data_IF_757823177804
#
_entry.id   IF_757823177804
#
_cell.length_a   1.000
_cell.length_b   1.000
_cell.length_c   1.000
_cell.angle_alpha   90.00
_cell.angle_beta   90.00
_cell.angle_gamma   90.00
#
_symmetry.space_group_name_H-M   'P 1'
#
loop_
_entity.id
_entity.type
_entity.pdbx_description
1 polymer ?
#
# COMPACT_ATOMS: atom_id res chain seq x y z
N UNK A 1 10.06 32.55 27.90
CA UNK A 1 9.81 31.12 26.84
C UNK A 1 10.13 31.11 25.69
N UNK A 2 9.70 31.94 24.53
CA UNK A 2 9.84 32.05 23.21
C UNK A 2 11.65 31.73 22.87
N UNK A 3 12.33 32.29 23.36
CA UNK A 3 13.38 32.29 23.10
C UNK A 3 13.89 31.06 23.91
N UNK A 4 14.08 30.57 24.68
CA UNK A 4 14.46 29.86 25.25
C UNK A 4 14.16 28.49 24.47
N UNK A 5 12.57 27.99 23.62
CA UNK A 5 12.10 27.15 22.77
C UNK A 5 12.94 27.38 21.82
N UNK A 6 12.97 28.82 21.48
CA UNK A 6 14.07 29.14 20.29
C UNK A 6 15.64 28.31 19.93
N UNK A 7 16.11 28.69 21.17
CA UNK A 7 17.42 28.02 21.03
C UNK A 7 17.70 26.38 21.18
N UNK A 8 16.86 26.15 22.11
CA UNK A 8 16.47 24.61 22.07
C UNK A 8 16.18 24.23 20.47
N UNK A 9 15.42 24.76 19.86
CA UNK A 9 15.19 24.17 18.33
C UNK A 9 16.40 24.45 17.49
N UNK A 10 16.92 25.35 17.61
CA UNK A 10 18.50 25.82 16.46
C UNK A 10 19.01 24.72 17.25
N UNK A 11 19.13 24.17 18.62
CA UNK A 11 20.49 23.24 18.82
C UNK A 11 20.06 21.60 18.13
N UNK A 12 18.71 21.42 18.15
CA UNK A 12 18.26 20.13 18.20
C UNK A 12 18.40 20.23 15.91
N UNK A 13 18.34 21.26 15.32
CA UNK A 13 18.36 21.57 13.66
C UNK A 13 19.85 21.43 13.95
N UNK A 14 20.34 21.93 14.40
CA UNK A 14 21.86 22.08 13.71
C UNK A 14 22.62 20.26 14.40
N UNK A 15 22.21 20.21 15.52
CA UNK A 15 22.68 18.40 15.90
C UNK A 15 22.01 17.26 14.46
N UNK A 16 20.94 17.70 14.10
CA UNK A 16 20.10 16.47 12.89
C UNK A 16 21.22 16.85 11.92
N UNK A 17 21.18 18.06 11.35
CA UNK A 17 21.64 18.20 10.10
C UNK A 17 23.32 18.35 10.11
N UNK A 18 24.08 18.44 11.17
CA UNK A 18 25.58 18.50 11.21
C UNK A 18 26.01 17.33 11.26
N UNK A 19 25.45 15.81 11.19
CA UNK A 19 25.53 14.50 10.31
C UNK A 19 25.26 14.21 9.36
N UNK A 20 25.96 14.11 8.26
CA UNK A 20 25.98 13.43 6.67
C UNK A 20 25.06 12.55 6.78
N UNK A 21 25.13 11.43 7.55
CA UNK A 21 24.75 10.26 7.66
C UNK A 21 23.40 9.86 8.10
N UNK A 22 23.08 11.15 8.89
CA UNK A 22 21.46 11.70 9.29
C UNK A 22 20.92 12.13 7.87
N UNK A 23 21.90 12.85 7.18
CA UNK A 23 21.53 13.72 6.48
C UNK A 23 20.87 12.53 4.83
N UNK A 24 21.64 11.44 4.88
CA UNK A 24 21.23 10.60 4.03
C UNK A 24 19.99 9.66 4.45
N UNK A 25 20.17 8.68 5.91
CA UNK A 25 18.81 8.10 6.04
C UNK A 25 17.51 9.11 6.68
N UNK A 26 17.52 10.36 6.65
CA UNK A 26 16.38 11.10 6.90
C UNK A 26 15.30 11.80 5.30
N UNK A 27 16.67 11.87 4.46
CA UNK A 27 16.38 12.32 2.72
C UNK A 27 16.40 11.42 1.60
N UNK A 28 17.50 11.04 1.99
CA UNK A 28 18.10 10.07 0.30
C UNK A 28 17.07 8.54 0.39
N UNK A 29 17.68 7.76 2.10
CA UNK A 29 17.04 6.89 1.97
C UNK A 29 15.44 6.54 1.44
N UNK A 30 14.71 7.45 2.10
CA UNK A 30 13.26 7.44 1.97
C UNK A 30 13.43 7.68 0.09
N UNK A 31 13.75 8.84 -0.09
CA UNK A 31 13.40 8.76 -1.67
C UNK A 31 13.85 7.54 -2.50
N UNK A 32 15.28 7.40 -2.04
CA UNK A 32 15.27 6.10 -2.61
C UNK A 32 14.32 4.78 -2.59
N UNK A 33 13.64 4.59 -1.29
CA UNK A 33 12.60 3.27 -1.07
C UNK A 33 11.37 3.70 -1.60
N UNK A 34 11.08 5.22 -1.73
CA UNK A 34 9.94 5.63 -2.52
C UNK A 34 10.08 5.11 -3.85
N UNK A 35 11.31 5.44 -5.03
CA UNK A 35 11.90 4.64 -5.73
C UNK A 35 11.60 3.27 -6.19
N UNK A 36 12.32 2.21 -5.14
CA UNK A 36 11.88 1.00 -5.21
C UNK A 36 10.93 0.71 -5.44
N UNK A 37 10.08 0.67 -4.08
CA UNK A 37 8.68 0.70 -3.69
C UNK A 37 7.53 1.04 -4.63
N UNK A 38 7.89 1.85 -5.84
CA UNK A 38 7.01 2.49 -7.03
C UNK A 38 7.19 1.58 -7.76
N UNK A 39 8.81 1.12 -8.52
CA UNK A 39 9.13 -0.31 -10.00
C UNK A 39 9.04 -1.35 -8.93
N UNK A 40 9.12 -1.65 -7.97
CA UNK A 40 9.41 -3.14 -7.47
C UNK A 40 7.83 -3.70 -6.69
N UNK A 41 6.89 -3.00 -6.21
CA UNK A 41 5.55 -3.25 -5.99
C UNK A 41 4.67 -2.64 -7.43
N UNK A 42 5.19 -3.74 -8.44
CA UNK A 42 4.36 -4.10 -9.70
C UNK A 42 3.44 -5.22 -9.33
N UNK A 43 2.03 -5.08 -9.14
CA UNK A 43 0.67 -6.18 -9.49
C UNK A 43 -0.07 -5.93 -10.61
N UNK A 44 0.42 -4.78 -11.79
CA UNK A 44 -0.31 -4.60 -12.80
C UNK A 44 0.04 -6.04 -13.54
N UNK A 45 -1.00 -6.82 -13.83
CA UNK A 45 -1.54 -7.48 -14.48
C UNK A 45 -1.54 -7.98 -16.14
N UNK A 46 0.16 -7.42 -16.75
CA UNK A 46 0.62 -7.63 -17.75
C UNK A 46 1.40 -9.02 -18.37
N UNK A 47 1.49 -9.32 -19.40
CA UNK A 47 2.21 -10.48 -20.14
C UNK A 47 2.08 -11.90 -19.01
N UNK A 48 0.50 -12.15 -18.84
CA UNK A 48 0.42 -13.28 -17.95
C UNK A 48 1.51 -14.72 -18.85
N UNK A 49 2.27 -15.17 -18.24
CA UNK A 49 2.69 -16.85 -18.91
C UNK A 49 1.70 -17.36 -19.32
N UNK A 50 1.52 -17.84 -20.03
CA UNK A 50 0.53 -18.86 -20.07
C UNK A 50 0.83 -20.14 -20.88
N UNK A 51 0.02 -21.57 -20.34
CA UNK A 51 -0.06 -22.34 -21.24
C UNK A 51 -1.29 -22.81 -21.92
N UNK A 52 -1.52 -23.77 -23.15
CA UNK A 52 -2.63 -24.48 -23.66
C UNK A 52 -2.39 -25.85 -24.01
N UNK A 53 -3.43 -26.28 -23.17
CA UNK A 53 -4.05 -27.91 -24.05
C UNK A 53 -4.92 -27.49 -24.42
N UNK A 54 -4.77 -27.80 -25.74
CA UNK A 54 -5.98 -27.91 -26.65
C UNK A 54 -5.62 -29.52 -26.98
N UNK A 55 -6.69 -30.35 -26.51
CA UNK A 55 -7.36 -31.90 -26.86
C UNK A 55 -8.47 -31.63 -28.34
N UNK A 56 -8.73 -30.75 -28.55
CA UNK A 56 -10.03 -30.83 -29.18
C UNK A 56 -9.21 -30.36 -30.79
N UNK A 57 -8.12 -29.36 -30.67
CA UNK A 57 -7.45 -28.88 -31.55
C UNK A 57 -8.56 -28.47 -33.33
N UNK A 58 -9.45 -28.14 -32.89
CA UNK A 58 -10.80 -27.97 -33.91
C UNK A 58 -10.11 -26.47 -34.33
N UNK A 59 -11.10 -25.90 -35.15
CA UNK A 59 -10.89 -24.47 -35.79
C UNK A 59 -11.49 -23.70 -34.53
N UNK A 60 -12.46 -23.94 -33.82
CA UNK A 60 -12.85 -23.29 -32.78
C UNK A 60 -12.23 -23.21 -31.78
N UNK A 61 -11.18 -24.21 -30.89
CA UNK A 61 -10.59 -24.13 -30.19
C UNK A 61 -9.34 -23.51 -30.32
N UNK A 62 -8.97 -23.38 -31.49
CA UNK A 62 -7.67 -22.27 -32.03
C UNK A 62 -8.12 -21.05 -32.09
N UNK A 63 -9.10 -20.86 -32.37
CA UNK A 63 -10.09 -19.32 -32.10
C UNK A 63 -10.17 -18.51 -30.90
N UNK A 64 -11.10 -19.48 -29.87
CA UNK A 64 -10.55 -18.96 -28.78
C UNK A 64 -9.34 -19.08 -28.32
N UNK A 65 -8.33 -19.62 -27.99
CA UNK A 65 -6.90 -19.74 -28.15
C UNK A 65 -6.47 -18.31 -28.57
N UNK A 66 -6.36 -18.14 -30.09
CA UNK A 66 -5.92 -16.68 -30.86
C UNK A 66 -7.19 -15.44 -30.35
N UNK A 67 -8.04 -15.35 -29.81
CA UNK A 67 -8.44 -14.22 -29.34
C UNK A 67 -7.89 -13.61 -27.64
N UNK A 68 -7.74 -15.19 -27.15
CA UNK A 68 -6.92 -14.91 -25.64
C UNK A 68 -5.75 -14.29 -25.94
N UNK A 69 -5.37 -14.84 -26.72
CA UNK A 69 -3.57 -14.44 -26.44
C UNK A 69 -3.76 -13.36 -27.44
N UNK A 70 -4.82 -12.62 -28.49
CA UNK A 70 -4.13 -11.07 -28.68
C UNK A 70 -4.66 -10.34 -27.88
N UNK A 71 -5.47 -10.13 -27.28
CA UNK A 71 -5.83 -9.21 -25.87
C UNK A 71 -4.65 -8.42 -25.31
N UNK A 72 -3.49 -8.80 -25.28
CA UNK A 72 -2.24 -8.34 -24.69
C UNK A 72 -1.90 -9.09 -23.47
N UNK A 73 -2.95 -9.55 -22.55
CA UNK A 73 -2.87 -9.87 -21.29
C UNK A 73 -2.53 -11.37 -21.09
N UNK A 74 -2.63 -11.87 -21.71
CA UNK A 74 -1.79 -13.20 -21.88
C UNK A 74 -0.99 -12.94 -23.06
N UNK A 75 0.23 -13.41 -22.45
CA UNK A 75 1.33 -14.49 -23.45
C UNK A 75 1.51 -16.09 -23.52
N UNK A 76 1.28 -16.72 -24.42
CA UNK A 76 1.11 -17.49 -24.97
C UNK A 76 2.85 -17.98 -24.64
N UNK A 77 2.90 -19.17 -23.79
CA UNK A 77 4.25 -19.24 -23.46
C UNK A 77 4.76 -20.89 -24.29
N UNK A 78 3.79 -21.80 -24.21
CA UNK A 78 3.91 -23.34 -24.64
C UNK A 78 2.38 -23.41 -24.56
N UNK A 79 2.59 -24.32 -25.75
CA UNK A 79 1.20 -25.72 -25.78
C UNK A 79 1.75 -26.97 -25.58
N UNK A 80 1.02 -27.45 -24.42
CA UNK A 80 1.47 -28.83 -24.19
C UNK A 80 0.08 -29.95 -24.44
N UNK A 81 0.84 -31.46 -23.82
CA UNK A 81 0.28 -32.19 -25.02
C UNK A 81 -0.67 -33.29 -23.81
N UNK A 82 -0.40 -33.14 -22.27
CA UNK A 82 -0.49 -33.90 -21.00
C UNK A 82 -1.20 -33.18 -20.44
N UNK A 83 -2.04 -33.34 -19.10
CA UNK A 83 -2.21 -32.89 -17.75
C UNK A 83 -1.31 -32.95 -16.96
N UNK A 84 -0.30 -34.05 -16.66
CA UNK A 84 1.45 -33.72 -16.08
C UNK A 84 1.97 -32.71 -16.35
N UNK A 85 2.56 -32.16 -17.59
CA UNK A 85 2.90 -31.27 -18.04
C UNK A 85 2.23 -29.83 -17.47
N UNK A 86 1.20 -29.49 -17.54
CA UNK A 86 0.40 -28.47 -16.95
C UNK A 86 0.28 -28.12 -15.57
N UNK A 87 0.89 -29.58 -14.62
CA UNK A 87 1.40 -29.28 -13.16
C UNK A 87 2.46 -29.18 -13.33
N UNK A 88 3.59 -29.52 -13.76
CA UNK A 88 5.05 -29.05 -13.66
C UNK A 88 5.32 -28.31 -14.33
N UNK A 89 4.72 -27.30 -15.01
CA UNK A 89 4.78 -25.95 -15.30
C UNK A 89 4.31 -25.38 -14.40
N UNK A 90 2.87 -25.17 -13.96
CA UNK A 90 2.17 -24.13 -12.62
C UNK A 90 3.38 -24.45 -11.42
N UNK A 91 3.97 -25.71 -10.82
CA UNK A 91 4.49 -26.30 -9.76
C UNK A 91 6.02 -25.34 -9.58
N UNK A 92 6.49 -25.07 -10.74
CA UNK A 92 8.04 -24.61 -11.31
C UNK A 92 8.17 -23.20 -11.45
N UNK A 93 6.26 -22.39 -11.67
CA UNK A 93 6.18 -21.12 -11.76
C UNK A 93 6.47 -20.61 -13.43
N UNK A 94 6.88 -21.43 -14.51
CA UNK A 94 7.30 -21.61 -15.62
C UNK A 94 6.10 -20.49 -16.56
N UNK A 95 4.86 -21.07 -15.88
CA UNK A 95 3.19 -20.00 -16.26
C UNK A 95 2.15 -20.23 -15.18
N UNK A 96 1.45 -19.25 -15.44
CA UNK A 96 0.60 -18.60 -13.85
C UNK A 96 -0.83 -19.20 -14.11
N UNK A 97 -1.07 -19.39 -15.59
CA UNK A 97 -2.25 -20.03 -16.11
C UNK A 97 -2.07 -21.03 -17.01
N UNK A 98 -2.77 -22.29 -17.10
CA UNK A 98 -2.95 -22.97 -18.07
C UNK A 98 -4.51 -23.63 -18.34
N UNK A 99 -5.21 -23.20 -19.53
CA UNK A 99 -5.75 -23.04 -20.48
C UNK A 99 -6.02 -24.35 -21.20
N UNK A 100 -7.02 -24.94 -20.07
CA UNK A 100 -7.43 -26.67 -21.18
C UNK A 100 -8.94 -26.70 -21.88
N UNK A 101 -8.87 -27.05 -22.93
CA UNK A 101 -9.98 -27.41 -24.01
C UNK A 101 -9.75 -28.57 -23.74
N UNK A 102 -11.04 -29.73 -23.43
CA UNK A 102 -11.09 -31.05 -23.70
C UNK A 102 -11.91 -31.53 -24.90
N UNK A 103 -11.85 -32.74 -25.59
CA UNK A 103 -12.06 -33.30 -26.46
C UNK A 103 -13.52 -32.85 -26.66
N UNK A 104 -14.43 -32.90 -27.87
CA UNK A 104 -15.82 -32.54 -28.27
C UNK A 104 -16.13 -30.97 -28.15
N UNK A 105 -15.08 -30.28 -27.84
CA UNK A 105 -15.39 -28.85 -27.81
C UNK A 105 -16.25 -28.10 -28.70
N UNK A 106 -15.68 -28.17 -30.30
CA UNK A 106 -16.41 -28.12 -31.36
C UNK A 106 -17.67 -28.50 -31.83
N UNK A 107 -17.58 -30.03 -31.43
CA UNK A 107 -18.73 -31.16 -31.37
C UNK A 107 -20.11 -30.28 -30.54
N UNK A 108 -20.13 -29.85 -28.78
CA UNK A 108 -20.61 -29.56 -28.37
C UNK A 108 -21.17 -28.53 -28.65
N UNK A 109 -20.05 -27.07 -29.00
CA UNK A 109 -20.51 -25.84 -29.58
C UNK A 109 -21.41 -25.92 -31.10
N UNK A 110 -21.04 -26.56 -32.24
CA UNK A 110 -22.09 -27.24 -32.85
C UNK A 110 -23.82 -27.60 -32.70
N UNK A 111 -23.70 -28.13 -31.65
CA UNK A 111 -24.99 -28.43 -30.87
C UNK A 111 -25.57 -27.72 -30.23
N UNK A 112 -25.17 -26.51 -30.00
CA UNK A 112 -25.70 -25.72 -29.58
C UNK A 112 -25.55 -26.00 -27.33
N UNK A 113 -24.79 -26.69 -27.21
CA UNK A 113 -24.07 -27.19 -25.82
C UNK A 113 -23.27 -26.65 -25.26
N UNK A 114 -23.58 -25.88 -23.76
CA UNK A 114 -22.33 -25.61 -23.57
C UNK A 114 -20.91 -26.52 -23.16
N UNK A 115 -19.96 -26.25 -23.78
CA UNK A 115 -18.29 -26.51 -23.75
C UNK A 115 -17.63 -26.13 -22.89
N UNK A 116 -17.13 -26.71 -22.04
CA UNK A 116 -16.51 -25.85 -20.58
C UNK A 116 -14.93 -25.85 -20.65
N UNK A 117 -14.58 -24.96 -20.31
CA UNK A 117 -13.03 -24.46 -20.90
C UNK A 117 -12.49 -24.58 -19.45
N UNK A 118 -11.53 -25.09 -19.34
CA UNK A 118 -10.91 -25.24 -17.87
C UNK A 118 -9.49 -24.37 -17.58
N UNK A 119 -9.75 -23.38 -16.72
CA UNK A 119 -8.66 -22.80 -16.47
C UNK A 119 -7.79 -22.57 -14.87
N UNK A 120 -6.64 -23.54 -15.06
CA UNK A 120 -5.77 -24.23 -14.18
C UNK A 120 -5.06 -22.62 -13.47
N UNK A 121 -4.84 -21.54 -12.35
CA UNK A 121 -4.23 -20.69 -12.08
C UNK A 121 -3.16 -21.32 -10.54
N UNK A 122 -1.98 -20.53 -10.58
CA UNK A 122 -1.74 -20.91 -9.40
C UNK A 122 -2.44 -19.37 -8.99
N UNK A 123 -2.60 -20.09 -7.42
CA UNK A 123 -3.17 -19.61 -6.41
C UNK A 123 -2.47 -19.31 -4.88
N UNK A 124 -1.20 -19.23 -4.87
CA UNK A 124 -0.37 -19.32 -4.34
C UNK A 124 -0.55 -17.43 -4.34
N UNK A 125 -1.00 -16.76 -5.41
CA UNK A 125 -1.22 -15.15 -4.94
C UNK A 125 -2.71 -14.62 -5.72
N UNK A 126 -2.95 -15.10 -4.26
CA UNK A 126 -4.86 -14.61 -4.75
C UNK A 126 -5.33 -13.51 -5.52
N UNK A 127 -4.57 -12.49 -5.35
CA UNK A 127 -5.03 -11.12 -5.69
C UNK A 127 -4.76 -11.25 -7.38
N UNK A 128 -3.26 -11.79 -7.79
CA UNK A 128 -3.08 -12.19 -8.94
C UNK A 128 -4.07 -12.86 -9.71
N UNK A 129 -4.17 -14.16 -8.93
CA UNK A 129 -5.36 -15.13 -9.47
C UNK A 129 -6.67 -14.32 -9.76
N UNK A 130 -7.20 -14.14 -8.58
CA UNK A 130 -8.35 -13.43 -8.66
C UNK A 130 -8.83 -12.01 -10.19
N UNK A 131 -7.60 -11.09 -9.99
CA UNK A 131 -7.94 -10.61 -11.34
C UNK A 131 -7.96 -11.53 -12.60
N UNK A 132 -6.60 -12.54 -12.87
CA UNK A 132 -6.74 -13.54 -14.45
C UNK A 132 -8.22 -13.94 -14.44
N UNK A 133 -8.68 -14.52 -13.29
CA UNK A 133 -9.81 -15.53 -13.73
C UNK A 133 -11.21 -14.04 -14.26
N UNK A 134 -11.57 -13.08 -13.64
CA UNK A 134 -12.28 -12.33 -14.13
C UNK A 134 -11.53 -11.87 -15.39
N UNK A 135 -10.55 -11.76 -15.82
CA UNK A 135 -10.02 -11.45 -17.24
C UNK A 135 -10.74 -12.49 -18.12
N UNK A 136 -10.60 -13.61 -17.84
CA UNK A 136 -10.82 -15.17 -18.36
C UNK A 136 -12.37 -15.01 -18.33
N UNK A 137 -12.87 -14.69 -17.53
CA UNK A 137 -14.81 -14.56 -17.83
C UNK A 137 -14.95 -13.56 -18.64
N UNK A 138 -14.43 -12.25 -18.68
CA UNK A 138 -14.73 -11.53 -19.66
C UNK A 138 -14.07 -11.67 -21.21
N UNK A 139 -13.36 -12.76 -21.66
CA UNK A 139 -12.94 -13.09 -22.77
C UNK A 139 -13.84 -13.98 -23.04
N UNK A 140 -14.09 -14.99 -22.47
CA UNK A 140 -14.69 -16.01 -22.38
C UNK A 140 -16.83 -15.55 -22.81
N UNK A 141 -16.97 -15.15 -22.67
CA UNK A 141 -18.10 -13.73 -22.37
C UNK A 141 -18.30 -13.04 -23.76
N UNK A 142 -17.27 -12.50 -24.31
CA UNK A 142 -17.30 -11.74 -25.54
C UNK A 142 -17.58 -13.05 -26.45
N UNK A 143 -16.49 -14.32 -26.23
CA UNK A 143 -16.80 -15.51 -27.41
C UNK A 143 -18.03 -15.94 -27.46
N UNK A 144 -18.39 -15.96 -26.63
CA UNK A 144 -19.88 -16.33 -26.18
C UNK A 144 -20.77 -15.89 -27.41
N UNK A 145 -21.27 -14.42 -27.01
CA UNK A 145 -21.54 -13.40 -27.91
C UNK A 145 -20.99 -13.51 -29.29
N UNK A 146 -20.08 -13.42 -29.89
CA UNK A 146 -19.82 -13.51 -31.19
C UNK A 146 -20.74 -15.11 -31.61
N UNK A 147 -20.03 -16.15 -30.85
CA UNK A 147 -20.69 -17.28 -31.31
C UNK A 147 -22.02 -17.29 -31.88
N UNK A 148 -22.84 -16.88 -30.39
CA UNK A 148 -24.22 -16.43 -30.81
C UNK A 148 -24.68 -15.64 -32.01
N UNK A 149 -23.91 -14.38 -32.37
CA UNK A 149 -23.85 -13.74 -33.37
C UNK A 149 -23.56 -14.64 -34.89
N UNK A 150 -23.04 -15.25 -34.90
CA UNK A 150 -22.59 -16.19 -35.73
C UNK A 150 -23.49 -17.34 -36.68
N UNK A 151 -23.91 -18.11 -35.27
CA UNK A 151 -25.34 -19.10 -35.03
C UNK A 151 -26.44 -18.59 -35.47
N UNK A 152 -26.75 -17.23 -35.29
CA UNK A 152 -27.84 -16.83 -35.71
C UNK A 152 -27.89 -16.55 -37.22
N UNK A 153 -27.00 -15.78 -37.47
CA UNK A 153 -26.27 -15.27 -38.77
C UNK A 153 -26.61 -16.47 -39.81
N UNK A 154 -26.17 -17.73 -39.54
CA UNK A 154 -26.41 -18.99 -40.06
C UNK A 154 -27.35 -19.39 -40.22
N UNK A 155 -28.49 -19.84 -39.31
CA UNK A 155 -29.66 -20.43 -39.13
C UNK A 155 -30.59 -19.33 -39.35
N UNK A 156 -31.04 -18.65 -39.10
CA UNK A 156 -32.41 -17.98 -38.85
C UNK A 156 -31.91 -16.10 -39.62
N UNK A 157 -31.27 -16.58 -40.85
CA UNK A 157 -31.06 -14.87 -41.36
C UNK A 157 -30.51 -13.78 -40.54
N UNK A 158 -30.44 -12.56 -40.55
CA UNK A 158 -30.46 -11.34 -39.82
C UNK A 158 -30.94 -11.77 -38.26
N UNK A 159 -30.40 -12.18 -37.36
CA UNK A 159 -31.00 -11.86 -36.38
C UNK A 159 -31.72 -10.26 -35.85
N UNK A 160 -32.81 -10.06 -35.69
CA UNK A 160 -32.97 -8.55 -35.09
C UNK A 160 -32.06 -8.50 -33.75
N UNK A 161 -31.90 -7.05 -33.97
CA UNK A 161 -30.84 -6.75 -33.46
C UNK A 161 -31.27 -6.42 -31.96
N UNK A 162 -31.80 -7.64 -31.12
CA UNK A 162 -31.57 -7.34 -29.85
C UNK A 162 -30.53 -6.61 -28.85
N UNK A 163 -30.66 -5.61 -28.10
CA UNK A 163 -29.31 -4.95 -27.72
C UNK A 163 -28.65 -5.92 -26.52
N UNK A 164 -27.21 -6.06 -26.24
CA UNK A 164 -26.76 -6.46 -25.43
C UNK A 164 -26.35 -5.59 -24.84
N UNK A 165 -26.80 -5.96 -23.37
CA UNK A 165 -26.32 -5.55 -21.79
C UNK A 165 -24.91 -5.35 -21.85
N UNK A 166 -23.88 -4.73 -22.34
CA UNK A 166 -22.36 -4.71 -22.12
C UNK A 166 -22.20 -3.58 -20.38
N UNK A 167 -21.61 -4.99 -19.69
CA UNK A 167 -21.15 -4.16 -18.72
C UNK A 167 -19.78 -3.00 -19.00
N UNK A 168 -20.33 -2.05 -19.24
CA UNK A 168 -18.91 -0.98 -19.61
C UNK A 168 -18.27 -0.48 -17.74
N UNK A 169 -17.59 -1.27 -17.55
CA UNK A 169 -16.87 -1.19 -15.99
C UNK A 169 -15.99 -0.02 -16.19
N UNK A 170 -16.14 0.81 -15.76
CA UNK A 170 -14.65 2.24 -15.61
C UNK A 170 -14.38 2.11 -14.08
N UNK A 171 -13.55 2.22 -13.60
CA UNK A 171 -12.48 2.48 -12.38
C UNK A 171 -13.19 3.88 -12.13
N UNK A 172 -13.63 4.42 -11.31
CA UNK A 172 -13.94 5.75 -10.95
C UNK A 172 -12.63 6.46 -10.86
N UNK A 173 -12.02 5.95 -9.78
CA UNK A 173 -10.06 6.27 -9.68
C UNK A 173 -9.14 5.53 -10.27
N UNK A 174 -7.96 6.19 -10.89
CA UNK A 174 -7.27 5.50 -11.11
C UNK A 174 -7.70 4.60 -12.36
N UNK A 175 -7.72 5.03 -13.25
CA UNK A 175 -8.74 4.24 -14.77
C UNK A 175 -7.98 3.17 -15.35
N UNK A 176 -6.63 3.49 -15.31
CA UNK A 176 -5.71 2.37 -15.93
C UNK A 176 -5.23 1.50 -14.84
N UNK A 177 -6.01 1.52 -13.68
CA UNK A 177 -5.34 0.47 -12.56
C UNK A 177 -4.25 -0.20 -12.35
N UNK A 178 -3.19 1.10 -12.39
CA UNK A 178 -1.87 1.43 -12.10
C UNK A 178 -1.00 1.53 -10.56
N UNK A 179 -0.30 0.94 -10.06
CA UNK A 179 0.32 -0.21 -9.14
C UNK A 179 0.53 1.45 -8.16
N UNK A 180 1.37 2.28 -8.78
CA UNK A 180 1.91 3.92 -8.10
C UNK A 180 1.02 4.77 -7.58
N UNK A 181 -0.36 4.81 -7.87
CA UNK A 181 -1.20 5.61 -7.33
C UNK A 181 -1.35 5.26 -5.93
N UNK A 182 -1.74 3.92 -5.99
CA UNK A 182 -2.00 3.04 -4.35
C UNK A 182 -1.05 3.09 -3.70
N UNK A 183 0.19 2.47 -4.20
CA UNK A 183 1.81 1.91 -3.15
C UNK A 183 2.34 3.22 -2.75
N UNK A 184 2.12 4.54 -3.89
CA UNK A 184 3.08 5.66 -3.46
C UNK A 184 2.79 6.32 -1.96
N UNK A 185 1.44 6.64 -2.21
CA UNK A 185 1.11 7.64 -0.85
C UNK A 185 1.18 6.55 0.13
N UNK A 186 0.70 5.07 0.00
CA UNK A 186 0.95 4.10 1.30
C UNK A 186 2.47 4.10 1.82
N UNK A 187 3.52 4.58 1.04
CA UNK A 187 5.01 4.49 1.06
C UNK A 187 4.95 5.62 2.04
N UNK A 188 4.77 6.66 2.04
CA UNK A 188 4.66 7.69 2.28
C UNK A 188 4.54 7.80 4.17
N UNK A 189 3.36 6.87 4.01
CA UNK A 189 2.85 6.65 5.47
C UNK A 189 3.65 6.33 6.24
N UNK A 190 4.46 5.06 5.79
CA UNK A 190 5.49 3.87 6.79
C UNK A 190 6.63 4.34 6.83
N UNK A 191 7.26 4.91 5.83
CA UNK A 191 8.81 6.11 6.08
C UNK A 191 8.25 6.90 7.02
N UNK A 192 7.53 7.52 7.04
CA UNK A 192 7.16 8.70 8.09
C UNK A 192 6.60 8.30 8.94
N UNK A 193 6.34 6.91 9.64
CA UNK A 193 5.85 6.23 10.63
C UNK A 193 7.26 5.88 11.57
N UNK A 194 8.03 5.23 10.58
CA UNK A 194 9.68 4.89 10.59
C UNK A 194 10.32 5.79 11.54
N UNK A 195 10.55 6.66 10.65
CA UNK A 195 11.57 7.83 10.46
C UNK A 195 11.14 8.67 11.91
N UNK A 196 9.91 9.08 12.00
CA UNK A 196 8.85 9.90 13.61
C UNK A 196 9.29 8.97 14.49
N UNK A 197 9.13 7.33 14.91
CA UNK A 197 9.31 6.53 15.76
C UNK A 197 10.83 6.70 16.71
N UNK A 198 11.32 6.07 15.13
CA UNK A 198 13.11 6.04 15.77
C UNK A 198 13.54 7.36 16.31
N UNK A 199 13.49 8.57 15.50
CA UNK A 199 13.62 9.62 16.36
C UNK A 199 13.28 9.97 17.80
N UNK A 200 11.94 9.91 17.52
CA UNK A 200 11.21 10.21 18.99
C UNK A 200 11.72 9.23 20.25
N UNK A 201 11.76 7.27 19.66
CA UNK A 201 12.50 7.05 20.96
C UNK A 201 13.81 7.32 21.35
N UNK A 202 14.55 7.79 20.47
CA UNK A 202 15.86 8.11 20.66
C UNK A 202 16.12 9.18 21.65
N UNK A 203 14.76 10.02 21.34
CA UNK A 203 15.32 11.47 21.99
C UNK A 203 15.49 11.87 23.36
N UNK A 204 14.95 11.47 24.32
CA UNK A 204 15.32 11.21 25.29
C UNK A 204 16.80 10.11 25.95
N UNK A 205 16.43 9.55 25.46
CA UNK A 205 17.16 8.20 25.93
C UNK A 205 18.84 8.85 25.28
N UNK A 206 18.84 9.25 24.43
CA UNK A 206 20.40 9.94 23.79
C UNK A 206 20.96 11.37 24.51
N UNK A 207 20.00 11.90 25.50
CA UNK A 207 20.00 12.99 26.52
C UNK A 207 20.87 11.95 28.06
N UNK A 208 19.86 11.53 28.01
CA UNK A 208 20.74 10.08 29.33
C UNK A 208 22.11 9.61 28.98
N UNK A 209 22.37 8.84 27.78
CA UNK A 209 23.27 8.39 27.75
C UNK A 209 24.53 9.06 27.54
N UNK A 210 24.44 10.54 27.08
CA UNK A 210 25.48 11.47 27.15
C UNK A 210 25.57 12.18 28.68
N UNK A 211 24.53 11.98 29.38
CA UNK A 211 24.52 12.77 30.92
C UNK A 211 23.94 13.93 31.66
N UNK A 212 23.25 14.50 29.53
CA UNK A 212 23.12 15.89 29.37
C UNK A 212 21.42 15.62 30.15
N UNK A 213 20.85 14.86 30.50
CA UNK A 213 19.26 14.88 31.07
C UNK A 213 19.64 15.40 32.87
N UNK A 214 20.50 15.35 33.34
CA UNK A 214 20.74 15.79 34.86
C UNK A 214 20.64 17.12 34.77
N UNK A 215 21.65 17.62 33.59
CA UNK A 215 21.77 19.32 33.25
C UNK A 215 20.68 20.00 32.79
N UNK A 216 19.69 19.23 31.85
CA UNK A 216 18.28 19.61 31.41
C UNK A 216 17.49 19.51 33.00
N UNK A 217 17.63 18.82 33.66
CA UNK A 217 16.17 18.98 34.72
C UNK A 217 16.86 20.17 35.95
N UNK A 218 17.93 20.28 35.66
CA UNK A 218 18.01 21.43 36.82
C UNK A 218 17.76 23.01 36.07
N UNK A 219 17.58 22.77 34.89
CA UNK A 219 17.37 24.10 33.86
C UNK A 219 15.53 24.77 34.18
N UNK A 220 15.03 26.01 34.05
CA UNK A 220 13.78 26.26 34.53
C UNK A 220 13.36 25.75 33.48
N UNK A 221 13.44 25.22 32.06
CA UNK A 221 12.65 24.38 31.36
C UNK A 221 11.52 23.84 31.80
N UNK A 222 10.33 23.82 31.68
CA UNK A 222 9.16 23.11 31.90
C UNK A 222 9.40 21.58 31.03
N UNK A 223 7.79 20.56 31.61
CA UNK A 223 8.29 19.15 31.26
C UNK A 223 7.76 19.05 29.73
N UNK A 224 6.22 20.44 29.70
CA UNK A 224 5.94 20.32 28.20
C UNK A 224 6.66 21.17 27.09
N UNK A 225 7.67 22.52 27.90
CA UNK A 225 8.67 22.70 26.97
C UNK A 225 9.60 21.93 26.34
N UNK A 226 10.28 21.26 26.99
CA UNK A 226 11.51 19.95 27.35
C UNK A 226 10.93 19.14 25.56
N UNK A 227 9.58 18.68 25.89
CA UNK A 227 9.13 17.44 24.62
C UNK A 227 8.66 18.60 23.02
N UNK A 228 7.90 19.90 23.52
CA UNK A 228 7.83 20.16 22.51
C UNK A 228 9.25 20.84 22.00
N UNK A 229 10.54 21.31 22.18
CA UNK A 229 11.52 21.41 21.95
C UNK A 229 11.99 20.59 21.15
N UNK A 230 12.09 18.93 21.55
CA UNK A 230 12.54 17.85 20.72
C UNK A 230 11.34 17.67 20.05
N UNK A 231 10.01 17.48 19.63
CA UNK A 231 9.30 16.91 18.88
C UNK A 231 8.85 17.89 17.51
N UNK A 232 9.60 19.44 17.92
CA UNK A 232 8.76 20.09 16.32
C UNK A 232 10.22 20.13 15.44
N UNK A 233 11.40 19.93 15.99
CA UNK A 233 12.51 19.94 14.53
C UNK A 233 12.09 18.45 14.10
N UNK A 234 11.50 17.03 15.00
CA UNK A 234 11.02 16.08 13.72
C UNK A 234 9.18 16.17 13.12
N UNK A 235 9.11 17.04 13.78
CA UNK A 235 7.49 17.54 12.76
C UNK A 235 8.10 18.27 11.46
N UNK A 236 9.36 19.42 11.34
CA UNK A 236 9.32 19.85 10.07
C UNK A 236 9.97 18.64 9.46
N UNK A 237 10.86 17.51 10.44
CA UNK A 237 11.65 17.02 9.46
C UNK A 237 9.83 16.09 8.26
N UNK A 238 9.37 15.54 9.05
CA UNK A 238 8.31 14.72 9.09
C UNK A 238 7.18 15.41 7.45
N UNK A 239 7.39 17.13 7.52
CA UNK A 239 7.10 17.74 6.52
C UNK A 239 7.33 17.54 5.52
N UNK A 240 9.12 17.90 5.81
CA UNK A 240 10.01 17.66 4.33
C UNK A 240 9.82 16.67 3.88
N UNK A 241 9.39 15.04 4.45
CA UNK A 241 10.01 13.93 4.11
C UNK A 241 8.06 13.85 3.26
N UNK A 242 7.12 14.20 3.84
CA UNK A 242 5.97 14.14 3.10
C UNK A 242 6.03 15.13 1.73
N UNK A 243 6.46 16.30 1.66
CA UNK A 243 6.62 16.75 0.39
C UNK A 243 7.85 16.51 -0.07
N UNK A 244 8.89 15.92 0.04
CA UNK A 244 9.69 15.24 -0.91
C UNK A 244 9.74 13.92 -1.62
N UNK A 245 8.47 13.53 -0.61
CA UNK A 245 8.67 11.97 -1.33
C UNK A 245 6.82 12.18 -2.19
N UNK A 246 6.14 13.16 -1.89
CA UNK A 246 5.23 14.09 -3.09
C UNK A 246 5.75 14.26 -4.49
N UNK A 247 6.85 14.73 -4.34
CA UNK A 247 7.37 15.41 -4.93
C UNK A 247 8.12 14.58 -6.23
N UNK A 248 8.69 12.95 -5.49
CA UNK A 248 9.07 11.92 -6.30
C UNK A 248 7.86 11.38 -6.96
N UNK A 249 6.84 11.07 -6.25
CA UNK A 249 5.89 10.67 -6.53
C UNK A 249 4.84 11.08 -7.55
N UNK A 250 5.23 12.48 -7.77
CA UNK A 250 4.43 13.00 -8.77
C UNK A 250 5.97 13.62 -9.96
N UNK A 251 7.02 13.19 -9.81
CA UNK A 251 7.88 13.65 -10.77
C UNK A 251 8.57 12.22 -11.30
N UNK A 252 8.53 10.95 -10.85
CA UNK A 252 8.89 9.73 -10.83
C UNK A 252 7.91 8.97 -11.33
N UNK A 253 6.16 8.97 -11.05
CA UNK A 253 5.39 8.16 -10.84
C UNK A 253 4.46 8.56 -11.53
N UNK A 254 3.98 9.95 -12.13
CA UNK A 254 2.92 10.51 -12.33
C UNK A 254 1.89 10.46 -11.53
N UNK A 255 2.15 10.48 -9.81
CA UNK A 255 1.05 10.21 -8.71
C UNK A 255 0.58 11.55 -8.97
N UNK A 256 -0.89 11.74 -9.01
CA UNK A 256 -1.55 12.63 -8.75
C UNK A 256 -1.49 12.91 -7.25
N UNK A 257 -1.34 14.01 -6.90
CA UNK A 257 -2.27 14.87 -5.80
C UNK A 257 -3.40 15.67 -5.70
N UNK A 258 -4.77 15.02 -5.84
CA UNK A 258 -5.84 15.65 -6.05
C UNK A 258 -6.41 16.70 -5.15
N UNK A 259 -6.33 16.23 -3.61
CA UNK A 259 -6.84 16.73 -2.55
C UNK A 259 -5.83 18.06 -2.43
N UNK A 260 -6.54 18.65 -1.23
CA UNK A 260 -5.81 20.03 -0.85
C UNK A 260 -4.17 19.55 0.24
N UNK A 261 -3.47 20.90 -0.24
CA UNK A 261 -2.03 20.89 0.21
C UNK A 261 -2.61 21.07 2.05
N UNK A 262 -3.33 21.87 2.22
CA UNK A 262 -3.83 22.07 3.46
C UNK A 262 -4.22 20.74 4.45
N UNK A 263 -5.18 19.88 3.89
CA UNK A 263 -5.75 19.06 4.93
C UNK A 263 -4.86 18.03 4.97
N UNK A 264 -3.22 17.65 3.73
CA UNK A 264 -2.25 16.88 3.84
C UNK A 264 -1.89 17.52 5.18
N UNK A 265 -1.16 18.48 5.28
CA UNK A 265 -0.08 19.12 6.20
C UNK A 265 -1.34 18.87 7.50
N UNK A 266 -2.70 18.95 8.00
CA UNK A 266 -3.16 18.91 8.76
C UNK A 266 -3.35 17.43 9.19
N UNK A 267 -3.47 16.29 8.53
CA UNK A 267 -3.56 15.12 8.66
C UNK A 267 -2.43 14.64 9.04
N UNK A 268 -1.16 15.05 8.14
CA UNK A 268 0.04 14.57 8.38
C UNK A 268 0.70 15.26 9.88
N UNK A 269 0.13 16.31 10.57
CA UNK A 269 0.15 17.18 11.76
C UNK A 269 -0.54 16.13 13.30
N UNK A 270 -1.62 15.46 12.85
CA UNK A 270 -2.58 14.61 13.65
C UNK A 270 -1.91 13.17 13.84
N UNK A 271 -1.07 12.65 12.85
CA UNK A 271 -0.51 11.40 12.53
C UNK A 271 1.08 11.95 13.18
N UNK A 272 1.45 12.79 13.18
CA UNK A 272 2.99 13.56 13.72
C UNK A 272 2.83 13.58 15.33
N UNK A 273 1.60 13.19 15.68
CA UNK A 273 1.27 13.79 16.83
C UNK A 273 1.26 12.23 17.76
N UNK A 274 0.50 11.36 17.17
CA UNK A 274 0.35 10.08 17.53
C UNK A 274 1.74 8.84 17.09
N UNK A 275 2.94 9.19 16.38
CA UNK A 275 3.73 8.61 16.07
C UNK A 275 5.17 9.09 16.89
N UNK A 276 5.05 10.43 17.00
CA UNK A 276 5.57 11.12 18.25
C UNK A 276 5.49 10.62 19.72
N UNK A 277 4.27 10.71 20.00
CA UNK A 277 3.93 10.27 21.14
C UNK A 277 4.37 8.96 21.48
N UNK A 278 3.70 8.16 20.42
CA UNK A 278 3.87 6.36 21.08
C UNK A 278 6.02 6.47 20.84
N UNK A 279 6.91 6.47 20.20
CA UNK A 279 8.36 7.26 20.39
C UNK A 279 8.78 7.46 21.57
N UNK A 280 8.20 8.66 21.91
CA UNK A 280 8.47 9.39 23.36
C UNK A 280 8.45 8.39 24.17
N UNK A 281 6.84 7.74 24.50
CA UNK A 281 6.59 6.67 25.32
C UNK A 281 7.60 5.69 25.46
N UNK A 282 8.10 4.99 24.29
CA UNK A 282 9.16 4.25 24.25
C UNK A 282 10.63 4.81 24.90
N UNK A 283 10.71 5.92 24.52
CA UNK A 283 12.25 6.82 25.02
C UNK A 283 11.87 7.07 26.49
N UNK A 284 10.93 7.18 26.84
CA UNK A 284 10.85 7.03 28.77
C UNK A 284 11.25 5.73 29.16
N UNK A 285 10.73 4.71 28.97
CA UNK A 285 11.17 3.43 29.33
C UNK A 285 12.32 3.09 28.86
N UNK A 286 13.04 3.36 27.92
CA UNK A 286 14.62 2.65 27.27
C UNK A 286 15.34 3.36 28.61
N UNK A 287 16.48 2.76 28.77
CA UNK A 287 18.03 3.05 29.28
C UNK A 287 18.80 3.10 27.74
N UNK A 288 18.70 2.08 26.90
CA UNK A 288 19.75 2.58 25.70
C UNK A 288 19.07 3.00 24.74
N UNK A 289 20.09 3.81 23.52
CA UNK A 289 19.15 3.88 22.19
C UNK A 289 18.90 2.88 21.41
N UNK A 290 19.48 1.98 21.78
CA UNK A 290 19.64 0.69 20.89
C UNK A 290 18.52 -0.35 21.56
N UNK A 291 18.36 -0.53 22.39
CA UNK A 291 16.93 -0.61 23.24
C UNK A 291 15.69 -0.16 22.32
N UNK A 292 15.86 1.18 22.64
CA UNK A 292 15.25 2.34 21.65
C UNK A 292 14.67 1.84 20.86
N UNK A 293 15.66 1.37 20.24
CA UNK A 293 15.34 1.18 18.49
C UNK A 293 14.64 -0.20 18.56
N UNK A 294 15.13 -0.92 19.19
CA UNK A 294 14.73 -2.76 19.31
C UNK A 294 12.98 -2.66 19.70
N UNK A 295 12.49 -1.83 20.38
CA UNK A 295 11.39 -1.63 21.14
C UNK A 295 10.58 -0.75 19.79
N UNK A 296 10.83 0.25 19.41
CA UNK A 296 10.13 0.86 18.35
C UNK A 296 9.95 -0.35 16.87
N UNK A 297 10.84 -1.05 17.05
CA UNK A 297 11.03 -1.63 15.46
C UNK A 297 9.64 -2.98 15.78
N UNK A 298 9.89 -3.23 17.21
CA UNK A 298 8.80 -4.11 17.86
C UNK A 298 7.49 -3.87 17.71
N UNK A 299 7.17 -2.46 17.98
CA UNK A 299 5.83 -1.65 17.48
C UNK A 299 5.45 -1.48 15.50
N UNK A 300 6.48 -1.10 15.33
CA UNK A 300 6.63 -0.45 13.89
C UNK A 300 6.32 -1.59 13.07
N UNK A 301 6.72 -2.62 13.49
CA UNK A 301 6.49 -4.21 12.43
C UNK A 301 4.98 -4.99 12.38
N UNK A 302 4.69 -5.09 13.20
CA UNK A 302 3.41 -4.89 13.93
C UNK A 302 2.34 -4.26 13.23
N UNK A 303 2.47 -3.00 13.67
CA UNK A 303 1.38 -1.58 13.18
C UNK A 303 1.53 -1.76 11.59
N UNK A 304 2.82 -1.81 11.30
CA UNK A 304 2.54 -1.91 9.68
C UNK A 304 2.11 -2.52 8.96
N UNK A 305 2.19 -3.77 9.55
CA UNK A 305 1.03 -4.80 9.10
C UNK A 305 0.01 -5.05 8.98
N UNK A 306 -0.81 -4.51 10.39
CA UNK A 306 -2.13 -4.06 10.75
C UNK A 306 -2.73 -2.68 10.35
N UNK A 307 -1.80 -2.22 9.63
CA UNK A 307 -2.39 -0.56 8.60
C UNK A 307 -3.10 -0.85 7.94
N UNK A 308 -3.60 -2.01 7.48
CA UNK A 308 -4.39 -2.05 5.62
C UNK A 308 -2.94 -1.63 4.24
N UNK A 309 -2.23 -1.49 4.51
CA UNK A 309 -1.16 -1.69 4.01
C UNK A 309 -0.97 -2.57 2.60
N UNK A 310 -0.47 -3.73 3.50
CA UNK A 310 0.10 -4.87 2.69
C UNK A 310 -1.38 -5.96 2.57
N UNK A 311 -2.20 -6.16 3.50
CA UNK A 311 -4.00 -6.94 3.63
C UNK A 311 -4.66 -6.00 4.13
N UNK A 312 -5.96 -5.99 3.49
CA UNK A 312 -7.40 -5.79 3.90
C UNK A 312 -7.38 -6.16 5.15
N UNK A 313 -7.90 -4.68 5.62
CA UNK A 313 -8.41 -5.26 7.33
C UNK A 313 -9.57 -6.12 7.26
N UNK A 314 -10.62 -5.77 6.55
CA UNK A 314 -11.42 -6.68 6.40
C UNK A 314 -11.50 -8.55 6.53
N UNK A 315 -10.15 -8.50 5.75
CA UNK A 315 -9.94 -9.99 5.38
C UNK A 315 -9.16 -10.57 7.24
N UNK A 316 -8.87 -9.79 8.05
CA UNK A 316 -8.02 -10.32 9.20
C UNK A 316 -9.01 -10.71 10.58
N UNK A 317 -8.96 -12.10 11.21
CA UNK A 317 -10.33 -12.00 12.36
C UNK A 317 -10.57 -11.17 13.06
N UNK A 318 -11.95 -10.69 13.50
CA UNK A 318 -12.43 -10.17 14.41
C UNK A 318 -11.71 -9.16 15.61
N UNK A 319 -10.98 -10.60 16.47
CA UNK A 319 -10.28 -10.17 17.50
C UNK A 319 -9.12 -9.07 16.95
N UNK A 320 -8.19 -9.13 15.84
CA UNK A 320 -7.30 -8.79 15.34
C UNK A 320 -7.98 -7.00 14.29
N UNK A 321 -8.89 -6.79 14.23
CA UNK A 321 -9.26 -5.98 13.62
C UNK A 321 -9.12 -4.86 14.56
N UNK A 322 -10.05 -5.42 15.82
CA UNK A 322 -10.03 -4.46 17.27
C UNK A 322 -9.01 -3.67 17.27
N UNK A 323 -7.82 -4.62 17.46
CA UNK A 323 -6.68 -4.06 18.12
C UNK A 323 -5.95 -2.89 16.85
N UNK A 324 -6.48 -2.92 15.35
CA UNK A 324 -6.37 -1.87 14.43
C UNK A 324 -6.64 -0.94 14.80
N UNK A 325 -7.53 -0.78 15.62
CA UNK A 325 -8.27 0.55 15.98
C UNK A 325 -7.76 1.11 17.08
N UNK A 326 -5.95 0.97 17.74
CA UNK A 326 -5.05 1.56 18.51
C UNK A 326 -4.11 1.98 17.60
N UNK A 327 -4.07 1.79 16.66
CA UNK A 327 -3.54 1.83 15.77
C UNK A 327 -3.15 2.89 14.48
N UNK A 328 -2.34 4.12 14.46
CA UNK A 328 -2.73 5.95 13.99
C UNK A 328 -2.38 5.28 12.37
N UNK A 329 -1.42 4.29 12.14
CA UNK A 329 -1.22 3.94 10.37
C UNK A 329 -2.65 3.59 9.82
N UNK A 330 -3.67 3.10 10.16
CA UNK A 330 -4.80 2.39 9.82
C UNK A 330 -5.48 3.87 9.38
N UNK A 331 -5.63 4.91 9.78
CA UNK A 331 -6.15 5.83 9.82
C UNK A 331 -5.54 6.53 8.59
N UNK A 332 -4.52 7.01 9.02
CA UNK A 332 -3.44 7.90 8.12
C UNK A 332 -3.35 6.89 7.03
N UNK A 333 -3.54 5.83 6.14
CA UNK A 333 -3.71 5.08 5.40
C UNK A 333 -4.44 5.38 4.61
N UNK A 334 -5.86 5.66 5.31
CA UNK A 334 -7.08 6.15 4.48
C UNK A 334 -6.76 7.55 4.05
N UNK A 335 -6.65 8.78 4.61
CA UNK A 335 -6.67 9.84 4.80
C UNK A 335 -5.67 10.25 3.75
N UNK A 336 -4.33 9.55 3.70
CA UNK A 336 -3.66 9.97 2.28
C UNK A 336 -4.02 9.71 1.11
N UNK A 337 -4.45 8.10 0.97
CA UNK A 337 -4.81 7.58 0.17
C UNK A 337 -6.32 8.31 -0.41
N UNK A 338 -6.88 8.88 0.25
CA UNK A 338 -8.03 9.51 0.76
C UNK A 338 -7.54 11.36 -0.86
N UNK A 339 -6.40 11.83 0.08
CA UNK A 339 -5.81 12.83 -0.87
C UNK A 339 -5.19 13.20 -2.09
N UNK A 340 -4.73 11.78 -1.94
CA UNK A 340 -3.89 11.93 -3.42
C UNK A 340 -4.78 11.27 -4.07
N UNK A 341 -5.61 10.31 -3.90
CA UNK A 341 -6.47 9.19 -5.36
C UNK A 341 -7.58 10.11 -5.29
N UNK A 342 -8.44 10.26 -4.63
CA UNK A 342 -9.88 10.67 -4.77
C UNK A 342 -9.49 11.77 -4.76
N UNK A 343 -8.65 13.07 -3.93
CA UNK A 343 -9.01 14.31 -3.88
C UNK A 343 -10.17 15.30 -3.10
N UNK A 344 -10.55 14.28 -1.83
CA UNK A 344 -11.71 14.38 -0.94
C UNK A 344 -11.25 15.01 0.22
N UNK A 345 -12.52 16.24 1.02
CA UNK A 345 -12.39 17.42 1.39
C UNK A 345 -12.17 16.71 3.18
N UNK A 346 -12.36 17.51 4.07
CA UNK A 346 -12.29 16.90 5.35
C UNK A 346 -13.49 16.53 5.85
N UNK A 347 -14.75 16.71 5.31
CA UNK A 347 -16.24 16.28 5.53
C UNK A 347 -15.96 15.10 5.12
N UNK A 348 -15.17 13.97 4.28
CA UNK A 348 -14.75 12.53 3.92
C UNK A 348 -14.33 12.11 4.71
N UNK A 349 -13.30 12.99 5.49
CA UNK A 349 -12.38 12.34 6.03
C UNK A 349 -12.64 12.48 7.59
N UNK A 350 -13.34 12.79 7.73
CA UNK A 350 -12.87 13.47 9.30
C UNK A 350 -13.03 12.37 10.73
N UNK A 351 -13.41 11.31 10.26
CA UNK A 351 -13.60 10.12 11.81
C UNK A 351 -12.21 9.75 11.84
N UNK A 352 -11.25 9.60 10.75
CA UNK A 352 -9.82 9.13 10.36
C UNK A 352 -9.49 10.45 10.98
N UNK A 353 -9.48 11.43 10.58
CA UNK A 353 -9.02 12.73 11.46
C UNK A 353 -9.14 12.89 12.75
N UNK A 354 -10.75 12.36 13.31
CA UNK A 354 -10.57 12.42 14.63
C UNK A 354 -10.45 11.66 15.57
N UNK A 355 -10.16 10.33 14.64
CA UNK A 355 -9.31 8.97 15.57
C UNK A 355 -7.81 9.25 15.50
N UNK A 356 -7.30 10.13 14.68
CA UNK A 356 -6.16 10.19 14.65
C UNK A 356 -5.71 11.53 15.94
N UNK A 357 -6.55 12.53 15.73
CA UNK A 357 -6.60 13.80 16.68
C UNK A 357 -6.73 12.77 18.67
N UNK A 358 -7.86 12.07 18.26
CA UNK A 358 -7.96 10.75 19.72
C UNK A 358 -6.44 10.56 19.95
N UNK A 359 -5.76 9.52 19.54
CA UNK A 359 -4.85 9.00 19.29
C UNK A 359 -3.58 9.93 19.94
N UNK A 360 -3.32 10.51 18.87
CA UNK A 360 -2.48 11.47 19.18
C UNK A 360 -2.11 12.30 20.33
N UNK A 361 -3.49 13.29 20.51
CA UNK A 361 -3.57 13.97 21.82
C UNK A 361 -3.39 12.89 22.78
N UNK A 362 -4.26 11.25 23.03
CA UNK A 362 -3.86 10.25 24.20
C UNK A 362 -2.37 10.46 24.54
N UNK A 363 -2.14 9.78 23.45
CA UNK A 363 -0.84 9.17 23.26
C UNK A 363 0.18 10.32 24.25
N UNK A 364 0.17 11.43 23.50
CA UNK A 364 1.47 12.63 23.86
C UNK A 364 0.97 12.99 25.29
N UNK A 365 -0.42 13.22 25.84
CA UNK A 365 -0.33 13.00 27.41
C UNK A 365 -0.02 12.50 28.25
N UNK A 366 -0.07 11.03 28.26
CA UNK A 366 0.70 9.88 28.68
C UNK A 366 1.99 10.32 28.27
N UNK A 367 2.55 10.64 27.37
CA UNK A 367 3.96 10.64 27.58
C UNK A 367 4.38 11.72 28.54
N UNK A 368 3.63 13.30 28.29
CA UNK A 368 4.20 14.19 28.53
C UNK A 368 4.18 13.82 30.38
N UNK A 369 3.01 13.07 30.68
CA UNK A 369 2.78 12.77 32.20
C UNK A 369 3.61 11.63 32.74
N UNK A 370 4.15 10.87 32.00
CA UNK A 370 5.27 9.71 32.25
C UNK A 370 6.83 10.65 32.35
N UNK A 371 6.80 11.53 32.17
CA UNK A 371 8.40 11.87 31.69
C UNK A 371 8.64 12.75 33.11
N UNK A 372 9.44 12.12 34.15
CA UNK A 372 9.23 12.78 35.60
C UNK A 372 10.79 13.56 35.15
N UNK A 373 10.89 14.67 36.32
CA UNK A 373 11.79 15.46 36.43
C UNK A 373 12.99 15.39 37.34
N UNK A 374 12.72 13.85 37.68
CA UNK A 374 12.98 13.47 39.01
C UNK A 374 14.37 12.35 38.66
N UNK A 375 15.40 12.36 39.14
CA UNK A 375 16.15 11.35 39.46
C UNK A 375 15.97 10.27 40.24
N UNK A 376 15.92 8.97 39.80
CA UNK A 376 15.01 8.13 40.68
C UNK A 376 14.35 7.15 40.23
#
# INVERSE_FOLDING_TARGET
MFERLKAMLIKEFIQVFRDPRMRIVLFLLPALQTVIFGYAVNMDVKNIPTALLDRDNSAESRELAAIMTSSGHFRLKERIGHDDEARALLDRGKVRVVLVIEHGFAAKLRRGEAAPVQALLDGSDSNTAGVVMGFLARLSADYNTRLQAQYATRHMGTPPRIGRVELAGRAWFNANLESPPFYVPAVITNILFVITMLLSSMAIVREKEIGTIEQVIVTPIRKGEFILGKTLPFVLIGYIDVALISLVGALVFDVPLRGSLGLLFLATTLFLMSSLGIGLLISTVSHTQQQAMMSAFFIIFPAMLLSGFAFPIENMPEPVQWLTLLNPLRYYMVVIRGIFLKGVGIGALWEQLAALAAIGLGVLLVAVGRFRKTVG
#
